data_IF_042727377293
#
_entry.id   IF_042727377293
#
_cell.length_a   1.000
_cell.length_b   1.000
_cell.length_c   1.000
_cell.angle_alpha   90.00
_cell.angle_beta   90.00
_cell.angle_gamma   90.00
#
_symmetry.space_group_name_H-M   'P 1'
#
loop_
_entity.id
_entity.type
_entity.pdbx_description
1 polymer ?
#
# COMPACT_ATOMS: atom_id res chain seq x y z
N UNK A 1 25.73 8.67 22.58
CA UNK A 1 24.77 9.60 21.26
C UNK A 1 23.62 9.19 20.94
N UNK A 2 22.78 9.68 20.87
CA UNK A 2 21.57 9.32 20.29
C UNK A 2 21.50 9.26 18.66
N UNK A 3 21.59 8.04 18.05
CA UNK A 3 21.63 7.91 16.68
C UNK A 3 20.54 9.07 15.84
N UNK A 4 21.44 9.71 14.60
CA UNK A 4 20.61 10.59 13.63
C UNK A 4 20.59 9.78 12.69
N UNK A 5 19.54 10.15 11.73
CA UNK A 5 19.20 9.33 10.35
C UNK A 5 18.36 10.80 9.50
N UNK A 6 18.63 9.42 8.13
CA UNK A 6 18.28 10.04 6.93
C UNK A 6 16.82 9.19 6.61
N UNK A 7 15.80 10.15 6.34
CA UNK A 7 14.37 9.43 6.18
C UNK A 7 14.11 9.67 4.46
N UNK A 8 13.55 8.25 4.14
CA UNK A 8 13.29 7.93 2.29
C UNK A 8 11.59 7.84 2.76
N UNK A 9 10.72 7.97 2.00
CA UNK A 9 9.26 7.97 1.99
C UNK A 9 8.79 9.04 0.77
N UNK A 10 7.45 8.72 0.57
CA UNK A 10 6.64 9.70 -0.21
C UNK A 10 5.09 9.39 0.72
N UNK A 11 4.10 8.25 0.26
CA UNK A 11 2.84 8.50 0.48
C UNK A 11 2.41 8.86 2.04
N UNK A 12 1.44 8.99 2.57
CA UNK A 12 0.59 9.20 3.58
C UNK A 12 1.06 8.43 4.68
N UNK A 13 1.03 7.29 4.57
CA UNK A 13 1.22 6.59 5.60
C UNK A 13 3.08 6.40 5.93
N UNK A 14 3.92 7.03 5.10
CA UNK A 14 4.87 6.95 5.46
C UNK A 14 5.33 8.44 5.77
N UNK A 15 4.42 9.29 5.90
CA UNK A 15 4.70 10.36 6.45
C UNK A 15 4.05 9.95 7.96
N UNK A 16 3.34 9.46 7.90
CA UNK A 16 2.87 9.16 10.03
C UNK A 16 3.83 8.45 10.06
N UNK A 17 4.84 7.62 9.50
CA UNK A 17 5.55 7.05 10.44
C UNK A 17 7.10 7.91 10.98
N UNK A 18 7.13 8.90 9.74
CA UNK A 18 8.00 9.80 9.88
C UNK A 18 7.79 10.79 11.42
N UNK A 19 6.60 10.99 11.05
CA UNK A 19 5.67 11.84 12.30
C UNK A 19 6.32 11.32 13.80
N UNK A 20 5.80 10.26 13.85
CA UNK A 20 5.78 9.11 14.54
C UNK A 20 7.34 8.83 15.22
N UNK A 21 8.69 8.91 14.24
CA UNK A 21 9.90 8.99 14.82
C UNK A 21 10.32 10.41 15.25
N UNK A 22 9.94 11.76 14.91
CA UNK A 22 9.96 12.55 15.21
C UNK A 22 9.57 12.67 16.86
N UNK A 23 8.13 12.15 17.18
CA UNK A 23 7.67 12.20 18.41
C UNK A 23 8.56 11.57 19.64
N UNK A 24 8.79 10.62 19.18
CA UNK A 24 9.96 9.60 19.81
C UNK A 24 11.10 10.41 19.91
N UNK A 25 11.51 11.57 19.88
CA UNK A 25 12.67 12.56 20.25
C UNK A 25 13.99 12.00 19.28
N UNK A 26 13.60 10.68 18.45
CA UNK A 26 14.29 10.64 17.27
C UNK A 26 15.10 11.96 16.21
N UNK A 27 16.37 12.50 16.48
CA UNK A 27 16.89 13.44 15.31
C UNK A 27 17.03 12.88 13.92
N UNK A 28 16.22 13.33 13.10
CA UNK A 28 16.07 13.34 11.48
C UNK A 28 17.02 14.88 10.93
N UNK A 29 18.06 13.83 10.10
CA UNK A 29 18.91 15.15 9.86
C UNK A 29 18.22 15.86 8.20
N UNK A 30 17.53 14.90 7.70
CA UNK A 30 16.69 15.16 6.25
C UNK A 30 15.97 14.01 6.16
N UNK A 31 15.10 14.54 4.63
CA UNK A 31 13.97 13.64 4.01
C UNK A 31 14.48 13.61 2.67
N UNK A 32 14.43 12.48 2.28
CA UNK A 32 14.47 12.04 0.98
C UNK A 32 13.14 11.80 0.20
N UNK A 33 11.65 12.49 -0.86
CA UNK A 33 10.61 12.28 -1.41
C UNK A 33 10.90 12.29 -2.92
N UNK A 34 9.88 11.86 -3.74
CA UNK A 34 9.61 12.20 -4.86
C UNK A 34 9.13 13.80 -5.14
N UNK A 35 9.50 13.63 -6.38
CA UNK A 35 8.97 15.38 -6.91
C UNK A 35 7.64 15.40 -6.46
N UNK A 36 6.92 16.98 -5.98
CA UNK A 36 5.76 17.24 -6.32
C UNK A 36 5.07 16.70 -7.55
N UNK A 37 3.55 16.35 -7.58
CA UNK A 37 2.92 15.76 -8.70
C UNK A 37 1.75 16.43 -8.89
N UNK A 38 1.23 16.96 -9.66
CA UNK A 38 -0.06 17.98 -10.32
C UNK A 38 -1.44 16.67 -9.47
N UNK A 39 -2.30 17.34 -8.71
CA UNK A 39 -3.35 16.42 -8.75
C UNK A 39 -4.78 17.52 -9.12
N UNK A 40 -5.85 16.85 -9.12
CA UNK A 40 -6.56 17.17 -9.14
C UNK A 40 -6.89 17.39 -10.43
N UNK A 41 -8.07 18.46 -10.91
CA UNK A 41 -8.98 18.69 -12.48
C UNK A 41 -7.74 19.86 -12.57
N UNK A 42 -7.67 20.43 -11.43
CA UNK A 42 -6.37 21.89 -11.56
C UNK A 42 -5.35 22.07 -12.66
N UNK A 43 -4.76 20.24 -11.87
CA UNK A 43 -3.15 20.49 -12.03
C UNK A 43 -2.40 21.21 -11.12
N UNK A 44 -2.65 21.18 -9.96
CA UNK A 44 -2.19 21.85 -8.70
C UNK A 44 -1.14 21.12 -8.55
N UNK A 45 0.29 21.53 -8.64
CA UNK A 45 1.46 21.32 -7.76
C UNK A 45 0.99 21.07 -6.10
N UNK A 46 0.84 19.29 -5.79
CA UNK A 46 0.97 19.27 -4.51
C UNK A 46 2.02 18.51 -3.55
N UNK A 47 2.58 19.05 -2.65
CA UNK A 47 3.82 18.54 -2.30
C UNK A 47 3.24 16.82 -1.47
N UNK A 48 4.60 15.95 -1.93
CA UNK A 48 4.61 14.69 -0.98
C UNK A 48 4.05 14.77 0.68
N UNK A 49 3.12 13.78 1.01
CA UNK A 49 3.02 13.77 2.64
C UNK A 49 3.86 14.05 3.55
N UNK A 50 4.93 12.87 2.93
CA UNK A 50 6.47 13.34 3.67
C UNK A 50 7.00 14.78 3.52
N UNK A 51 6.97 15.44 2.33
CA UNK A 51 7.44 16.24 2.27
C UNK A 51 6.60 17.72 3.15
N UNK A 52 5.68 17.59 3.53
CA UNK A 52 4.71 18.54 3.34
C UNK A 52 4.85 17.86 5.30
N UNK A 53 5.07 17.12 5.98
CA UNK A 53 5.72 16.83 7.66
C UNK A 53 7.12 17.40 7.88
N UNK A 54 7.92 17.13 6.61
CA UNK A 54 9.33 17.24 7.17
C UNK A 54 9.79 18.99 7.03
N UNK A 55 8.61 19.95 6.44
CA UNK A 55 8.52 21.05 6.30
C UNK A 55 8.10 21.46 7.46
N UNK A 56 7.03 21.14 7.92
CA UNK A 56 6.17 21.53 9.30
C UNK A 56 7.30 21.49 10.70
N UNK A 57 8.01 20.73 10.51
CA UNK A 57 8.78 19.94 11.55
C UNK A 57 10.99 21.13 11.11
N UNK A 58 10.49 21.59 10.37
CA UNK A 58 11.67 22.28 10.03
C UNK A 58 13.30 21.37 8.95
N UNK A 59 12.79 20.12 8.83
CA UNK A 59 13.51 19.54 8.15
C UNK A 59 13.83 19.56 6.73
N UNK A 60 15.26 19.67 6.62
CA UNK A 60 15.86 19.63 5.26
C UNK A 60 15.11 18.74 4.19
N UNK A 61 14.38 19.15 2.72
CA UNK A 61 13.86 17.91 2.03
C UNK A 61 14.46 18.14 0.57
N UNK A 62 15.05 16.71 0.71
CA UNK A 62 15.97 16.78 -0.77
C UNK A 62 14.75 15.90 -1.42
N UNK A 63 14.86 15.99 -2.83
CA UNK A 63 13.51 15.65 -4.16
C UNK A 63 14.65 15.37 -5.62
N UNK A 64 14.32 14.14 -5.79
CA UNK A 64 14.82 13.75 -7.33
C UNK A 64 13.30 12.85 -8.13
N UNK A 65 13.59 13.17 -8.58
CA UNK A 65 12.57 11.96 -9.61
C UNK A 65 13.13 10.44 -9.83
N UNK A 66 14.55 10.80 -10.30
CA UNK A 66 15.19 9.56 -10.62
C UNK A 66 16.56 9.50 -9.48
N UNK A 67 16.71 9.15 -8.09
CA UNK A 67 17.63 9.14 -7.65
C UNK A 67 19.02 8.82 -8.35
N UNK A 68 18.68 7.20 -8.49
CA UNK A 68 19.84 6.20 -9.33
C UNK A 68 20.69 7.55 -10.34
N UNK A 69 20.41 8.30 -11.10
CA UNK A 69 20.44 9.38 -11.66
C UNK A 69 20.74 10.78 -11.01
N UNK A 70 20.54 10.71 -10.19
CA UNK A 70 21.11 12.20 -9.51
C UNK A 70 21.75 12.27 -8.65
N UNK A 71 23.73 12.27 -9.51
CA UNK A 71 24.45 12.26 -8.63
C UNK A 71 24.81 13.43 -7.73
N UNK A 72 23.64 14.76 -7.90
CA UNK A 72 23.66 15.93 -7.13
C UNK A 72 22.93 15.74 -5.60
N UNK A 73 22.06 14.86 -6.02
CA UNK A 73 21.41 14.39 -5.09
C UNK A 73 22.09 14.09 -3.98
N UNK A 74 22.53 12.83 -4.64
CA UNK A 74 23.51 11.81 -3.78
C UNK A 74 24.50 12.55 -2.95
N UNK A 75 25.17 13.27 -3.92
CA UNK A 75 25.62 14.03 -2.87
C UNK A 75 25.74 15.09 -1.73
N UNK A 76 23.95 15.50 -1.98
CA UNK A 76 23.35 16.23 -0.86
C UNK A 76 23.19 15.11 0.56
N UNK A 77 22.89 13.49 0.05
CA UNK A 77 22.73 12.78 1.07
C UNK A 77 23.98 12.41 1.64
N UNK A 78 24.50 11.75 1.15
CA UNK A 78 25.88 11.21 1.55
C UNK A 78 26.83 12.75 2.68
N UNK A 79 26.67 14.19 2.12
CA UNK A 79 27.07 14.93 3.20
C UNK A 79 26.61 15.42 4.58
N UNK A 80 25.31 14.38 4.68
CA UNK A 80 24.49 15.09 6.44
C UNK A 80 25.44 13.32 7.17
N UNK A 81 25.74 14.03 8.36
CA UNK A 81 26.03 13.19 9.24
C UNK A 81 25.31 12.05 10.05
N UNK A 82 23.92 11.46 9.38
CA UNK A 82 23.11 10.27 9.73
C UNK A 82 23.97 9.19 9.50
N UNK A 83 23.81 8.78 10.97
CA UNK A 83 24.29 6.93 11.50
C UNK A 83 23.64 6.16 10.42
N UNK A 84 22.15 6.22 10.52
CA UNK A 84 21.06 5.41 9.18
C UNK A 84 20.47 5.57 8.49
N UNK A 85 20.15 5.26 7.52
CA UNK A 85 18.98 5.82 6.81
C UNK A 85 17.96 4.84 7.24
N UNK A 86 16.54 5.31 7.41
CA UNK A 86 14.97 4.63 7.47
C UNK A 86 14.15 4.78 5.76
N UNK A 87 13.94 3.72 5.34
CA UNK A 87 12.80 4.03 4.21
C UNK A 87 11.76 3.41 4.45
N UNK A 88 10.58 3.78 4.06
CA UNK A 88 9.29 3.49 3.95
C UNK A 88 8.72 3.91 3.07
N UNK A 89 8.61 3.04 1.88
CA UNK A 89 7.82 3.89 0.72
C UNK A 89 8.01 4.69 0.49
N UNK A 90 9.08 4.83 -0.45
CA UNK A 90 9.83 5.75 -0.95
C UNK A 90 9.86 5.21 -2.70
N UNK A 91 9.79 4.64 -3.33
CA UNK A 91 9.43 3.94 -4.85
C UNK A 91 10.45 4.35 -6.03
N UNK A 92 11.39 4.42 -5.15
CA UNK A 92 12.19 4.56 -6.26
C UNK A 92 13.37 3.85 -5.80
N UNK A 93 14.61 3.58 -7.02
CA UNK A 93 15.44 3.03 -6.48
C UNK A 93 16.92 3.78 -5.73
N UNK A 94 17.42 3.46 -4.75
CA UNK A 94 18.21 3.96 -3.43
C UNK A 94 19.58 3.18 -4.50
N UNK A 95 20.45 4.05 -4.88
CA UNK A 95 21.89 3.44 -5.29
C UNK A 95 22.70 2.91 -4.12
N UNK A 96 23.52 2.26 -4.37
CA UNK A 96 24.13 1.58 -3.55
C UNK A 96 25.43 2.26 -2.74
N UNK A 97 26.01 3.41 -3.62
CA UNK A 97 27.15 4.04 -2.73
C UNK A 97 25.89 5.12 -1.43
N UNK A 98 24.84 4.80 -1.70
CA UNK A 98 23.56 5.90 -0.96
C UNK A 98 23.43 4.91 0.29
N UNK A 99 23.03 3.89 -0.11
CA UNK A 99 22.43 3.02 1.05
C UNK A 99 23.44 2.60 1.93
N UNK A 100 24.61 2.54 1.53
CA UNK A 100 25.59 1.49 2.05
C UNK A 100 26.41 2.84 2.82
N UNK A 101 26.39 3.81 2.59
CA UNK A 101 27.27 5.06 2.76
C UNK A 101 26.84 5.21 5.13
N UNK A 102 25.88 5.15 5.56
CA UNK A 102 25.53 5.16 6.75
C UNK A 102 26.22 4.32 7.57
N UNK A 103 26.59 4.58 8.92
CA UNK A 103 27.45 3.98 9.98
C UNK A 103 26.97 2.60 10.21
N UNK A 104 25.24 2.94 10.46
CA UNK A 104 24.37 1.43 10.51
C UNK A 104 23.95 1.21 9.38
N UNK A 105 24.69 1.48 7.70
CA UNK A 105 23.16 1.21 7.08
C UNK A 105 22.21 1.77 6.81
N UNK A 106 21.17 1.06 6.18
CA UNK A 106 20.11 1.72 5.41
C UNK A 106 18.82 0.18 5.51
N UNK A 107 18.23 0.86 6.25
CA UNK A 107 17.02 -0.17 6.77
C UNK A 107 15.61 -0.24 5.51
N UNK A 108 14.65 -0.75 5.61
CA UNK A 108 13.59 -0.48 4.89
C UNK A 108 12.41 -1.49 5.61
N UNK A 109 11.42 -0.63 6.36
CA UNK A 109 9.78 -1.45 6.83
C UNK A 109 9.31 -1.54 5.00
N UNK A 110 9.15 -2.76 5.06
CA UNK A 110 8.48 -3.78 3.80
C UNK A 110 7.28 -4.39 4.29
N UNK A 111 6.56 -4.27 3.41
CA UNK A 111 5.00 -4.79 4.05
C UNK A 111 4.33 -5.81 3.54
N UNK A 112 5.50 -6.79 3.81
CA UNK A 112 5.01 -8.45 3.98
C UNK A 112 5.62 -9.13 4.72
N UNK A 113 5.85 -10.77 5.08
CA UNK A 113 6.61 -11.62 5.50
C UNK A 113 7.35 -11.60 4.27
N UNK A 114 8.86 -11.24 4.54
CA UNK A 114 9.59 -11.57 3.66
C UNK A 114 10.12 -13.62 3.74
N UNK A 115 10.84 -13.61 3.12
CA UNK A 115 11.10 -13.49 1.47
C UNK A 115 9.58 -13.47 0.31
N UNK A 116 8.49 -13.70 1.11
CA UNK A 116 7.28 -13.30 0.29
C UNK A 116 6.83 -12.11 -0.24
N UNK A 117 6.65 -12.25 -1.51
CA UNK A 117 6.08 -10.37 -2.29
C UNK A 117 7.27 -9.41 -2.04
N UNK A 118 8.27 -9.81 -2.44
CA UNK A 118 9.03 -8.96 -2.64
C UNK A 118 8.65 -8.24 -3.61
N UNK A 119 9.19 -6.84 -3.89
CA UNK A 119 8.97 -5.59 -5.09
C UNK A 119 7.63 -4.58 -4.26
N UNK A 120 7.10 -4.42 -5.29
CA UNK A 120 6.51 -2.47 -5.48
C UNK A 120 4.51 -2.79 -4.50
N UNK A 121 4.43 -3.78 -4.31
CA UNK A 121 2.67 -4.17 -3.93
C UNK A 121 2.46 -5.17 -3.23
N UNK A 122 3.32 -5.27 -1.93
CA UNK A 122 3.27 -6.25 -1.34
C UNK A 122 1.92 -6.73 -0.70
N UNK A 123 1.36 -5.15 -0.29
CA UNK A 123 0.15 -5.05 0.83
C UNK A 123 -0.98 -5.93 -0.34
N UNK A 124 -1.10 -5.17 -1.61
CA UNK A 124 -1.90 -5.17 -2.59
C UNK A 124 -2.06 -6.88 -2.81
N UNK A 125 -0.81 -7.42 -2.95
CA UNK A 125 -0.47 -8.70 -3.83
C UNK A 125 -0.75 -9.70 -2.84
N UNK A 126 -0.52 -9.38 -1.48
CA UNK A 126 -0.94 -10.19 -0.20
C UNK A 126 -2.65 -10.31 -0.48
N UNK A 127 -3.28 -9.00 -0.35
CA UNK A 127 -4.80 -9.01 -0.40
C UNK A 127 -5.29 -9.68 -1.82
N UNK A 128 -4.86 -9.65 -2.57
CA UNK A 128 -4.87 -10.62 -4.43
C UNK A 128 -4.97 -12.10 -3.97
N UNK A 129 -3.96 -12.75 -3.18
CA UNK A 129 -3.79 -13.93 -3.33
C UNK A 129 -4.55 -14.63 -2.18
N UNK A 130 -5.61 -13.92 -1.30
CA UNK A 130 -6.46 -14.41 -0.33
C UNK A 130 -5.99 -14.89 0.85
N UNK A 131 -4.48 -14.57 0.94
CA UNK A 131 -4.08 -15.37 2.31
C UNK A 131 -4.53 -14.85 3.17
N UNK A 132 -4.39 -15.36 4.87
CA UNK A 132 -4.85 -14.66 5.74
C UNK A 132 -4.01 -14.27 6.61
N UNK A 133 -3.19 -14.87 6.54
CA UNK A 133 -1.92 -14.56 7.71
C UNK A 133 -0.68 -13.30 6.64
N UNK A 134 -0.65 -11.89 7.02
CA UNK A 134 -0.06 -10.90 6.59
C UNK A 134 1.09 -10.33 7.90
N UNK A 135 1.96 -9.43 7.41
CA UNK A 135 2.42 -9.01 8.65
C UNK A 135 3.99 -7.81 7.98
N UNK A 136 5.13 -7.28 8.67
CA UNK A 136 5.62 -6.83 7.74
C UNK A 136 6.92 -7.53 7.96
N UNK A 137 8.23 -6.80 7.51
CA UNK A 137 9.83 -7.14 7.80
C UNK A 137 10.42 -5.90 7.93
N UNK A 138 11.12 -5.40 8.74
CA UNK A 138 12.31 -4.72 8.63
C UNK A 138 13.68 -5.24 7.88
N UNK A 139 13.94 -4.99 6.97
CA UNK A 139 15.42 -5.60 6.65
C UNK A 139 16.32 -4.34 6.26
N UNK A 140 17.64 -4.67 5.96
CA UNK A 140 18.49 -3.95 5.18
C UNK A 140 18.62 -3.83 3.99
N UNK A 141 18.97 -2.77 3.44
CA UNK A 141 18.72 -2.60 1.78
C UNK A 141 19.76 -3.47 1.25
N UNK A 142 19.55 -3.98 0.20
CA UNK A 142 20.32 -4.84 -0.68
C UNK A 142 20.69 -4.39 -2.44
N UNK A 143 21.19 -4.70 -2.85
CA UNK A 143 21.74 -4.55 -4.47
C UNK A 143 20.15 -4.91 -4.93
N UNK A 144 19.90 -6.02 -4.61
CA UNK A 144 18.75 -6.69 -5.27
C UNK A 144 17.24 -5.92 -4.52
N UNK A 145 16.05 -5.85 -5.00
CA UNK A 145 15.31 -5.37 -4.30
C UNK A 145 15.16 -6.05 -3.22
N UNK A 146 14.45 -5.42 -1.93
CA UNK A 146 13.93 -6.49 -1.02
C UNK A 146 14.55 -7.63 -0.39
N UNK A 147 15.76 -7.77 -0.91
CA UNK A 147 16.59 -9.48 -0.71
C UNK A 147 17.50 -9.16 0.35
N UNK A 148 17.41 -7.90 1.02
CA UNK A 148 18.03 -7.84 2.38
C UNK A 148 18.32 -8.71 3.56
N UNK A 149 19.34 -9.09 4.25
CA UNK A 149 18.98 -9.26 5.40
C UNK A 149 17.86 -9.27 7.07
N UNK A 150 17.42 -9.76 7.03
CA UNK A 150 15.70 -9.83 8.42
C UNK A 150 16.50 -9.29 9.28
N UNK A 151 15.91 -8.05 9.78
CA UNK A 151 16.16 -7.63 11.62
C UNK A 151 15.07 -8.04 12.13
N UNK A 152 14.20 -7.69 11.84
CA UNK A 152 12.86 -7.98 12.60
C UNK A 152 11.60 -8.04 11.93
N UNK A 153 10.44 -9.20 11.94
CA UNK A 153 9.20 -9.15 11.36
C UNK A 153 8.07 -9.78 12.36
N UNK A 154 6.90 -9.14 12.37
CA UNK A 154 6.18 -9.54 12.98
C UNK A 154 4.95 -9.94 11.93
N UNK A 155 4.08 -11.00 11.94
CA UNK A 155 2.89 -11.46 11.88
C UNK A 155 1.39 -11.47 12.42
N UNK A 156 0.28 -11.43 11.89
CA UNK A 156 -0.96 -11.62 12.39
C UNK A 156 -1.86 -11.56 11.06
N UNK A 157 -2.79 -12.28 12.17
CA UNK A 157 -4.44 -13.00 11.13
C UNK A 157 -4.75 -11.38 10.29
N UNK A 158 -5.25 -11.53 9.59
CA UNK A 158 -6.20 -10.55 8.72
C UNK A 158 -7.85 -11.03 8.58
N UNK A 159 -8.59 -10.15 8.74
CA UNK A 159 -10.07 -9.96 8.17
C UNK A 159 -10.30 -10.08 6.93
N UNK A 160 -11.40 -10.72 6.72
CA UNK A 160 -12.06 -10.59 4.95
C UNK A 160 -12.32 -8.49 5.21
N UNK A 161 -12.83 -8.00 6.15
CA UNK A 161 -13.22 -6.73 6.04
C UNK A 161 -12.12 -5.91 5.53
N UNK A 162 -10.37 -6.39 6.32
CA UNK A 162 -9.53 -5.70 5.69
C UNK A 162 -8.96 -5.09 4.50
N UNK A 163 -8.91 -3.91 4.46
CA UNK A 163 -7.93 -2.94 2.70
C UNK A 163 -6.61 -3.13 2.80
N UNK A 164 -5.93 -2.55 1.89
CA UNK A 164 -4.72 -2.14 2.13
C UNK A 164 -4.36 -0.61 2.83
N UNK A 165 -5.67 0.48 2.72
CA UNK A 165 -5.78 1.63 3.62
C UNK A 165 -5.44 0.62 5.45
N UNK A 166 -6.43 -0.11 5.28
CA UNK A 166 -6.27 -0.82 7.35
C UNK A 166 -4.91 -1.59 7.46
N UNK A 167 -4.60 -1.94 6.31
CA UNK A 167 -3.44 -3.00 6.62
C UNK A 167 -1.85 -2.24 6.98
N UNK A 168 -1.96 -1.12 5.87
CA UNK A 168 -1.06 -0.17 5.51
C UNK A 168 -0.91 1.04 7.15
N UNK A 169 -1.93 0.76 8.01
CA UNK A 169 -1.93 1.51 8.95
C UNK A 169 -1.57 1.01 9.73
N UNK A 170 -2.12 -0.36 9.86
CA UNK A 170 -1.63 -0.75 11.23
C UNK A 170 0.27 -1.58 10.42
N UNK A 171 0.47 -2.16 10.09
CA UNK A 171 1.92 -1.94 9.64
C UNK A 171 2.59 -0.73 9.86
N UNK A 172 2.37 0.31 9.87
CA UNK A 172 2.70 2.08 9.86
C UNK A 172 2.76 1.98 11.63
N UNK A 173 1.69 1.43 12.71
CA UNK A 173 1.55 1.36 13.93
C UNK A 173 2.68 0.62 14.27
N UNK A 174 2.98 -0.88 14.00
CA UNK A 174 3.44 -1.82 14.58
C UNK A 174 4.86 -1.66 13.95
N UNK A 175 4.82 -1.38 12.69
CA UNK A 175 6.44 -1.53 12.20
C UNK A 175 7.22 -0.29 12.36
N UNK A 176 6.25 1.05 12.75
CA UNK A 176 7.15 2.16 13.42
C UNK A 176 7.52 1.66 15.02
N UNK A 177 6.87 1.23 15.66
CA UNK A 177 6.93 0.36 16.82
C UNK A 177 8.56 -0.20 17.07
N UNK A 178 8.72 -1.42 16.28
CA UNK A 178 9.80 -1.70 15.34
C UNK A 178 11.04 -0.69 15.11
N UNK A 179 10.67 0.42 14.36
CA UNK A 179 11.98 0.61 13.74
C UNK A 179 12.16 1.86 14.81
N UNK A 180 11.57 2.73 15.56
CA UNK A 180 12.09 3.25 16.70
C UNK A 180 12.75 2.48 17.67
N UNK A 181 12.90 1.23 18.35
CA UNK A 181 12.97 0.74 19.17
C UNK A 181 14.48 0.44 18.44
N UNK A 182 14.17 -0.34 17.12
CA UNK A 182 15.86 -0.45 16.41
C UNK A 182 16.38 0.95 16.75
N UNK A 183 16.49 1.59 16.29
CA UNK A 183 16.69 3.14 16.43
C UNK A 183 17.59 4.03 17.55
N UNK A 184 16.61 3.67 18.58
CA UNK A 184 17.01 3.56 20.40
C UNK A 184 18.39 2.55 20.52
N UNK A 185 18.00 1.57 20.26
CA UNK A 185 19.09 -0.12 20.64
C UNK A 185 20.14 -0.16 19.58
N UNK A 186 21.01 1.04 18.76
CA UNK A 186 21.45 0.85 18.07
C UNK A 186 23.08 1.22 18.98
N UNK A 187 22.92 2.18 19.34
CA UNK A 187 24.45 3.10 20.32
C UNK A 187 24.76 1.53 21.03
N UNK A 188 24.03 0.81 21.51
CA UNK A 188 24.18 -0.30 22.73
C UNK A 188 24.56 -1.95 21.88
N UNK A 189 23.99 -1.91 20.90
CA UNK A 189 23.57 -3.39 20.65
C UNK A 189 24.06 -3.59 18.89
N UNK A 190 24.47 -4.54 18.29
CA UNK A 190 24.57 -5.08 16.96
C UNK A 190 23.11 -5.42 16.33
N UNK A 191 22.72 -4.90 15.25
CA UNK A 191 21.38 -5.92 14.96
C UNK A 191 21.50 -7.21 14.48
N UNK A 192 20.92 -7.73 14.33
CA UNK A 192 20.23 -8.99 14.39
C UNK A 192 20.73 -9.41 12.62
N UNK A 193 21.25 -9.82 11.97
CA UNK A 193 21.32 -10.25 10.92
C UNK A 193 20.97 -11.50 10.39
N UNK A 194 19.26 -11.60 9.72
CA UNK A 194 18.85 -13.60 9.45
C UNK A 194 19.29 -13.15 7.85
N UNK A 195 19.90 -13.91 7.25
CA UNK A 195 19.26 -14.18 5.73
C UNK A 195 18.07 -14.50 5.42
N UNK A 196 17.80 -14.01 4.28
CA UNK A 196 16.76 -14.83 3.40
C UNK A 196 16.63 -15.94 2.65
N UNK A 197 15.74 -16.76 2.87
CA UNK A 197 15.71 -18.15 1.76
C UNK A 197 15.21 -17.54 0.68
N UNK A 198 15.95 -17.48 -0.36
CA UNK A 198 16.13 -17.14 -1.55
C UNK A 198 15.01 -18.32 -2.41
N UNK A 199 14.87 -19.15 -2.08
CA UNK A 199 14.54 -20.30 -2.59
C UNK A 199 12.75 -19.94 -2.68
N UNK A 200 12.47 -19.12 -1.36
CA UNK A 200 10.85 -19.28 -1.17
C UNK A 200 10.38 -17.57 -1.19
N UNK A 201 11.86 -17.21 -2.18
CA UNK A 201 10.91 -15.56 -2.40
C UNK A 201 9.89 -15.90 -3.91
N UNK A 202 9.18 -14.80 -3.41
CA UNK A 202 7.76 -14.18 -4.51
C UNK A 202 7.85 -12.88 -4.75
N UNK A 203 7.69 -12.46 -6.02
CA UNK A 203 7.89 -11.54 -6.46
C UNK A 203 6.54 -10.58 -6.78
N UNK A 204 6.11 -9.54 -6.35
CA UNK A 204 5.07 -8.77 -6.43
C UNK A 204 4.89 -7.55 -7.38
N UNK A 205 4.60 -7.12 -8.22
CA UNK A 205 4.66 -6.09 -9.49
C UNK A 205 3.82 -5.19 -8.84
N UNK A 206 4.12 -3.51 -9.58
CA UNK A 206 3.52 -2.75 -9.51
C UNK A 206 2.07 -3.24 -9.65
N UNK A 207 1.19 -2.20 -8.76
CA UNK A 207 -0.26 -2.49 -9.38
C UNK A 207 -0.60 -1.01 -10.31
N UNK A 208 -1.12 -1.49 -12.11
CA UNK A 208 -1.26 -0.83 -13.09
C UNK A 208 -2.65 -0.53 -12.88
N UNK A 209 -2.96 0.53 -14.10
CA UNK A 209 -4.07 0.65 -14.89
C UNK A 209 -5.01 -0.65 -15.34
N UNK A 210 -4.19 -1.87 -15.76
CA UNK A 210 -4.68 -3.00 -16.38
C UNK A 210 -5.29 -3.84 -15.04
N UNK A 211 -4.88 -4.06 -14.22
CA UNK A 211 -5.27 -4.30 -12.96
C UNK A 211 -6.71 -3.84 -12.24
N UNK A 212 -7.32 -3.01 -12.64
CA UNK A 212 -8.47 -2.37 -12.11
C UNK A 212 -9.97 -2.15 -12.44
N UNK A 213 -9.72 -3.05 -13.59
CA UNK A 213 -11.41 -3.90 -14.45
C UNK A 213 -11.80 -4.58 -13.42
N UNK A 214 -13.21 -5.20 -13.56
CA UNK A 214 -13.68 -6.22 -12.48
C UNK A 214 -13.90 -7.28 -13.73
N UNK A 215 -13.67 -8.59 -13.52
CA UNK A 215 -13.96 -9.38 -14.25
C UNK A 215 -14.68 -10.77 -13.40
N UNK A 216 -15.79 -10.08 -14.03
CA UNK A 216 -17.23 -10.89 -13.48
C UNK A 216 -17.22 -12.20 -13.50
N UNK A 217 -16.25 -13.01 -14.51
CA UNK A 217 -16.18 -14.56 -14.43
C UNK A 217 -14.95 -14.77 -13.55
N UNK A 218 -14.36 -14.02 -12.36
CA UNK A 218 -13.78 -14.33 -11.65
C UNK A 218 -15.14 -14.99 -10.65
N UNK A 219 -14.52 -15.99 -9.41
CA UNK A 219 -15.29 -15.63 -8.51
C UNK A 219 -15.41 -14.67 -7.40
N UNK A 220 -16.68 -14.59 -6.53
CA UNK A 220 -17.07 -13.93 -6.17
C UNK A 220 -16.10 -13.16 -4.96
N UNK A 221 -15.22 -14.50 -4.23
CA UNK A 221 -13.79 -14.04 -3.38
C UNK A 221 -13.10 -13.49 -3.99
N UNK A 222 -12.33 -13.46 -5.43
CA UNK A 222 -11.38 -12.90 -6.18
C UNK A 222 -11.89 -11.58 -6.15
N UNK A 223 -13.07 -11.51 -6.77
CA UNK A 223 -13.08 -10.00 -6.95
C UNK A 223 -13.53 -9.16 -5.41
N UNK A 224 -13.75 -9.76 -4.66
CA UNK A 224 -13.77 -9.04 -3.53
C UNK A 224 -12.68 -8.56 -2.56
N UNK A 225 -11.20 -9.62 -3.09
CA UNK A 225 -10.06 -8.81 -2.56
C UNK A 225 -9.28 -8.04 -3.75
N UNK A 226 -10.02 -8.19 -4.92
CA UNK A 226 -9.41 -7.09 -5.66
C UNK A 226 -9.87 -5.58 -5.19
N UNK A 227 -11.21 -6.06 -4.86
CA UNK A 227 -11.92 -4.53 -4.33
C UNK A 227 -10.99 -3.86 -2.90
N UNK A 228 -10.66 -4.75 -2.20
CA UNK A 228 -10.39 -4.28 -0.92
C UNK A 228 -8.70 -4.04 -0.98
N UNK A 229 -7.94 -4.70 -2.35
CA UNK A 229 -6.38 -4.88 -2.27
C UNK A 229 -6.70 -3.16 -3.14
N UNK A 230 -7.39 -2.99 -3.91
CA UNK A 230 -7.34 -1.55 -4.34
C UNK A 230 -7.92 -0.43 -3.81
N UNK A 231 -8.46 -0.20 -2.71
CA UNK A 231 -8.63 0.78 -1.90
C UNK A 231 -7.94 1.29 -0.86
N UNK A 232 -7.62 2.18 -0.84
CA UNK A 232 -8.41 3.57 -2.10
C UNK A 232 -7.47 4.03 -2.90
N UNK A 233 -6.57 3.60 -3.29
CA UNK A 233 -6.10 3.44 -4.59
C UNK A 233 -4.96 2.69 -4.90
N UNK A 234 -5.83 2.51 -6.36
CA UNK A 234 -6.42 2.99 -7.50
C UNK A 234 -7.75 2.84 -7.98
N UNK A 235 -8.31 1.93 -6.79
CA UNK A 235 -9.82 1.34 -6.93
C UNK A 235 -10.16 0.42 -8.35
N UNK A 236 -10.82 -0.60 -7.51
CA UNK A 236 -11.40 -1.08 -8.97
C UNK A 236 -12.72 -1.15 -9.22
N UNK A 237 -13.15 -1.68 -10.45
CA UNK A 237 -14.11 -0.32 -11.10
C UNK A 237 -14.91 -1.65 -12.24
N UNK A 238 -16.09 -1.15 -12.44
CA UNK A 238 -16.52 -2.16 -13.54
C UNK A 238 -17.55 -1.53 -14.32
N UNK A 239 -18.29 -1.66 -15.39
CA UNK A 239 -18.56 -0.41 -16.44
C UNK A 239 -20.41 -0.84 -16.52
N UNK A 240 -21.44 0.22 -16.13
CA UNK A 240 -22.81 -0.36 -16.54
C UNK A 240 -23.13 0.94 -17.39
N UNK A 241 -23.66 0.47 -18.52
CA UNK A 241 -24.69 1.06 -19.79
C UNK A 241 -23.01 1.94 -19.94
N UNK A 242 -22.04 1.13 -20.65
CA UNK A 242 -20.95 2.23 -20.83
C UNK A 242 -20.46 3.34 -20.29
N UNK A 243 -20.79 3.34 -18.84
CA UNK A 243 -20.28 4.31 -17.69
C UNK A 243 -19.59 3.28 -16.84
N UNK A 244 -18.20 4.18 -16.28
CA UNK A 244 -17.38 3.84 -14.75
C UNK A 244 -18.35 3.60 -13.84
N UNK A 245 -17.94 2.67 -13.05
CA UNK A 245 -19.08 2.68 -11.73
C UNK A 245 -17.68 2.08 -10.73
N UNK A 246 -17.13 2.75 -9.78
CA UNK A 246 -15.75 2.31 -9.19
C UNK A 246 -16.45 1.57 -7.77
N UNK A 247 -16.25 0.79 -7.64
CA UNK A 247 -17.00 -0.25 -6.61
C UNK A 247 -15.54 -0.09 -5.32
N UNK A 248 -16.53 0.72 -3.80
CA UNK A 248 -15.21 1.04 -3.21
C UNK A 248 -15.44 0.27 -2.21
N UNK A 249 -16.77 -0.57 -1.33
CA UNK A 249 -16.93 -1.78 -0.86
C UNK A 249 -17.72 -2.25 -1.16
N UNK A 250 -17.23 -4.04 -0.93
CA UNK A 250 -18.03 -5.14 -0.72
C UNK A 250 -17.84 -5.93 0.25
N UNK A 251 -18.83 -7.24 0.28
CA UNK A 251 -19.02 -7.61 1.53
C UNK A 251 -18.76 -9.65 1.02
N UNK A 252 -18.24 -10.41 1.43
CA UNK A 252 -18.36 -11.32 1.04
C UNK A 252 -19.83 -12.67 1.91
N UNK A 253 -20.14 -13.10 2.26
CA UNK A 253 -21.26 -14.22 2.72
C UNK A 253 -20.54 -15.45 2.22
N UNK A 254 -19.87 -15.92 3.56
CA UNK A 254 -19.67 -17.51 3.31
C UNK A 254 -20.64 -18.27 3.26
N UNK A 255 -21.70 -18.33 3.38
CA UNK A 255 -22.99 -19.10 2.94
C UNK A 255 -23.32 -18.76 1.58
N UNK A 256 -23.20 -19.94 0.95
CA UNK A 256 -23.11 -20.17 -1.04
C UNK A 256 -24.55 -19.53 -1.01
N UNK A 257 -25.07 -18.73 -1.91
CA UNK A 257 -25.88 -18.39 -2.15
C UNK A 257 -26.00 -18.51 -3.92
N UNK A 258 -25.38 -19.44 -4.12
CA UNK A 258 -26.07 -19.76 -5.68
C UNK A 258 -26.56 -18.91 -6.11
N UNK A 259 -26.59 -18.40 -7.36
CA UNK A 259 -27.66 -18.24 -8.36
C UNK A 259 -27.20 -18.72 -9.86
N UNK A 260 -27.90 -18.98 -10.69
CA UNK A 260 -28.21 -19.73 -11.92
C UNK A 260 -28.44 -18.11 -12.92
N UNK A 261 -28.35 -16.97 -12.52
CA UNK A 261 -28.62 -16.22 -13.16
C UNK A 261 -27.48 -16.15 -13.87
N UNK A 262 -27.66 -14.90 -14.80
CA UNK A 262 -26.52 -14.62 -15.76
C UNK A 262 -25.23 -14.09 -15.06
N UNK A 263 -23.79 -14.33 -15.43
CA UNK A 263 -22.51 -13.77 -14.57
C UNK A 263 -22.54 -11.88 -14.87
N UNK A 264 -22.26 -11.48 -13.85
CA UNK A 264 -22.52 -10.07 -13.90
C UNK A 264 -23.49 -9.25 -14.10
N UNK A 265 -25.04 -9.82 -14.02
CA UNK A 265 -26.42 -9.77 -13.25
C UNK A 265 -26.61 -9.37 -12.44
N UNK A 266 -27.00 -8.24 -11.55
CA UNK A 266 -27.51 -7.69 -9.94
C UNK A 266 -28.67 -7.40 -9.81
N UNK A 267 -28.93 -7.51 -8.68
CA UNK A 267 -30.49 -7.39 -7.79
C UNK A 267 -30.35 -6.71 -6.31
N UNK A 268 -31.68 -6.96 -6.11
CA UNK A 268 -31.92 -5.93 -4.53
C UNK A 268 -32.11 -7.47 -3.56
N UNK A 269 -31.29 -7.95 -3.20
CA UNK A 269 -31.78 -8.92 -2.05
C UNK A 269 -32.27 -8.89 -0.87
N UNK A 270 -32.46 -9.00 -0.13
CA UNK A 270 -32.90 -9.03 1.75
C UNK A 270 -32.37 -7.99 2.27
N UNK A 271 -33.07 -7.13 3.02
CA UNK A 271 -32.23 -6.07 3.45
C UNK A 271 -32.17 -4.83 2.80
N UNK A 272 -32.15 -4.71 1.43
CA UNK A 272 -32.00 -3.81 0.31
C UNK A 272 -30.99 -4.08 0.06
N UNK A 273 -30.06 -5.18 -0.04
CA UNK A 273 -28.58 -4.98 -0.28
C UNK A 273 -28.25 -5.29 -1.83
N UNK A 274 -27.41 -4.65 -2.34
CA UNK A 274 -27.26 -5.14 -3.81
C UNK A 274 -26.81 -6.42 -3.92
N UNK A 275 -26.76 -6.90 -4.74
CA UNK A 275 -25.99 -8.29 -5.02
C UNK A 275 -25.60 -8.40 -6.20
N UNK A 276 -24.34 -8.81 -6.81
CA UNK A 276 -23.33 -9.50 -8.28
C UNK A 276 -23.66 -10.97 -8.32
N UNK A 277 -24.16 -11.35 -9.86
CA UNK A 277 -23.27 -13.30 -9.47
C UNK A 277 -22.03 -12.90 -10.55
N UNK A 278 -21.63 -13.94 -9.38
CA UNK A 278 -19.88 -13.69 -9.85
C UNK A 278 -20.06 -15.32 -11.00
N UNK A 279 -18.55 -15.54 -11.60
CA UNK A 279 -18.10 -16.53 -12.54
C UNK A 279 -18.22 -18.25 -11.37
N UNK A 280 -18.35 -18.34 -10.36
CA UNK A 280 -18.69 -19.17 -9.04
C UNK A 280 -20.09 -19.51 -9.30
N UNK A 281 -20.87 -18.67 -9.54
CA UNK A 281 -22.10 -18.99 -9.12
C UNK A 281 -22.64 -18.25 -8.21
N UNK A 282 -21.55 -17.94 -6.85
CA UNK A 282 -22.07 -17.08 -5.79
C UNK A 282 -22.18 -15.22 -6.04
N UNK A 283 -22.65 -15.19 -4.71
CA UNK A 283 -23.25 -13.46 -4.88
C UNK A 283 -22.49 -12.93 -4.09
N UNK A 284 -21.63 -11.64 -5.02
CA UNK A 284 -21.07 -10.95 -4.05
C UNK A 284 -21.92 -9.48 -3.90
N UNK A 285 -21.87 -8.98 -2.63
CA UNK A 285 -22.59 -8.10 -2.14
C UNK A 285 -21.72 -6.76 -2.22
N UNK A 286 -22.27 -5.77 -2.53
CA UNK A 286 -21.83 -4.78 -3.39
C UNK A 286 -22.30 -3.49 -2.40
N UNK A 287 -21.57 -2.90 -1.23
CA UNK A 287 -22.32 -1.78 -0.51
C UNK A 287 -22.06 -0.51 -0.91
N UNK A 288 -20.99 -0.05 -1.57
CA UNK A 288 -20.75 0.93 -1.52
C UNK A 288 -19.96 1.37 -3.21
N UNK A 289 -20.59 2.31 -3.86
CA UNK A 289 -20.14 2.25 -4.94
C UNK A 289 -20.31 4.12 -5.37
N UNK A 290 -19.18 4.41 -6.49
CA UNK A 290 -18.96 5.59 -7.21
C UNK A 290 -19.30 5.46 -8.53
N UNK A 291 -20.68 6.08 -8.83
CA UNK A 291 -20.69 6.13 -10.67
C UNK A 291 -19.83 7.33 -10.83
N UNK A 292 -19.48 7.50 -12.44
CA UNK A 292 -19.23 8.57 -13.29
C UNK A 292 -19.25 9.77 -12.60
N UNK A 293 -18.89 10.75 -12.26
CA UNK A 293 -19.17 12.12 -12.27
C UNK A 293 -20.24 12.20 -10.86
N UNK A 294 -20.45 11.16 -10.11
CA UNK A 294 -21.44 11.50 -8.96
C UNK A 294 -20.86 11.09 -7.95
N UNK A 295 -21.15 11.73 -6.47
CA UNK A 295 -20.17 11.15 -5.23
C UNK A 295 -20.50 9.83 -4.65
N UNK A 296 -19.69 9.37 -3.91
CA UNK A 296 -20.20 8.11 -3.44
C UNK A 296 -21.52 7.78 -3.02
N UNK A 297 -22.34 6.58 -2.96
CA UNK A 297 -23.36 6.03 -2.58
C UNK A 297 -23.21 5.04 -2.26
N UNK A 298 -24.51 4.56 -1.81
CA UNK A 298 -25.06 2.87 -1.20
C UNK A 298 -25.35 2.04 -2.36
N UNK A 299 -24.72 0.73 -2.56
CA UNK A 299 -25.42 -0.04 -3.49
C UNK A 299 -26.95 0.04 -3.91
N UNK A 300 -27.95 0.14 -2.78
CA UNK A 300 -29.17 0.64 -2.63
C UNK A 300 -29.49 1.67 -3.72
N UNK A 301 -28.75 2.67 -2.94
CA UNK A 301 -29.15 4.37 -4.08
C UNK A 301 -28.63 4.27 -5.54
N UNK A 302 -27.56 3.22 -5.27
CA UNK A 302 -27.27 3.40 -7.13
C UNK A 302 -28.19 2.33 -8.00
N UNK A 303 -28.57 1.75 -7.67
CA UNK A 303 -29.31 0.51 -8.11
C UNK A 303 -31.20 1.63 -8.79
N UNK A 304 -31.67 1.76 -7.46
CA UNK A 304 -32.84 2.82 -7.60
C UNK A 304 -32.41 4.08 -8.98
N UNK A 305 -31.94 4.47 -8.37
CA UNK A 305 -31.09 5.45 -9.11
C UNK A 305 -30.76 5.60 -10.40
N UNK A 306 -30.24 4.41 -11.17
CA UNK A 306 -29.87 3.65 -12.12
C UNK A 306 -31.34 3.25 -12.40
N UNK A 307 -32.63 3.05 -12.01
CA UNK A 307 -33.76 2.45 -12.73
C UNK A 307 -33.36 1.22 -13.26
N UNK A 308 -32.07 0.47 -12.62
CA UNK A 308 -31.82 -1.01 -13.08
C UNK A 308 -32.74 -2.04 -13.07
N UNK A 309 -32.52 -2.72 -15.11
CA UNK A 309 -33.52 -3.39 -15.06
C UNK A 309 -33.21 -5.12 -14.37
N UNK A 310 -34.12 -6.07 -14.45
CA UNK A 310 -33.78 -7.61 -14.20
C UNK A 310 -32.52 -7.94 -14.87
N UNK A 311 -32.82 -7.75 -16.33
CA UNK A 311 -31.63 -8.65 -17.29
C UNK A 311 -30.17 -7.45 -17.67
N UNK A 312 -30.27 -6.61 -16.89
CA UNK A 312 -29.02 -5.84 -16.84
C UNK A 312 -28.20 -6.17 -16.27
N UNK A 313 -26.74 -5.89 -17.04
CA UNK A 313 -25.16 -6.49 -16.44
C UNK A 313 -24.14 -5.60 -16.09
N UNK A 314 -23.56 -5.96 -15.00
CA UNK A 314 -21.79 -5.49 -15.33
C UNK A 314 -21.12 -6.13 -16.15
N UNK A 315 -20.03 -5.14 -16.59
CA UNK A 315 -19.23 -5.53 -17.64
C UNK A 315 -17.98 -5.00 -17.07
#
# INVERSE_FOLDING_TARGET
MAVSIGYFGSPHFSAKLLERIIEAGIKVDFVVTNIDKPVGRKKELKPTPVKATALQHGIPVLQSERLRLDTIVQNQIISYPSELYVVFAYGSIIPELVFSHPKFESINLHGSLLPKYRGASPVQSFLLSGESITGYTVQYLAKEVDSGDIIHSESWETSIADTTESLLSEMTEKGGDSIISIIKALPDSTLKRIPQNHSLATHCKKITAADRPIEWSKSAFAIHNQIRALYPDPFAFTTFRGKRVILLKSFFETNEVKSNAKVGSFFLGEKKRLFCVCGDGNLLGIEQVQPEGKNPMTGFDFFNGARALPDETFL
#
